data_IF_020044326826
#
_entry.id   IF_020044326826
#
_cell.length_a   1.000
_cell.length_b   1.000
_cell.length_c   1.000
_cell.angle_alpha   90.00
_cell.angle_beta   90.00
_cell.angle_gamma   90.00
#
_symmetry.space_group_name_H-M   'P 1'
#
loop_
_entity.id
_entity.type
_entity.pdbx_description
1 polymer ?
#
# COMPACT_ATOMS: atom_id res chain seq x y z
N UNK A 1 26.98 -11.67 -5.49
CA UNK A 1 26.74 -10.65 -6.43
C UNK A 1 25.55 -10.87 -7.60
N UNK A 2 24.18 -10.47 -7.50
CA UNK A 2 23.21 -10.51 -9.07
C UNK A 2 23.83 -10.66 -9.94
N UNK A 3 24.11 -11.67 -10.72
CA UNK A 3 24.94 -11.46 -11.77
C UNK A 3 24.26 -11.40 -13.32
N UNK A 4 22.90 -10.99 -13.01
CA UNK A 4 21.40 -11.03 -14.23
C UNK A 4 21.71 -9.42 -14.51
N UNK A 5 21.47 -9.12 -15.73
CA UNK A 5 21.74 -7.78 -16.54
C UNK A 5 20.82 -7.15 -15.96
N UNK A 6 19.80 -7.41 -15.47
CA UNK A 6 18.48 -6.85 -14.90
C UNK A 6 18.58 -6.70 -13.51
N UNK A 7 20.38 -6.96 -12.77
CA UNK A 7 20.19 -6.53 -11.18
C UNK A 7 20.04 -4.96 -11.19
N UNK A 8 19.02 -4.56 -10.03
CA UNK A 8 18.79 -3.41 -9.35
C UNK A 8 17.83 -2.94 -10.64
N UNK A 9 17.68 -3.10 -11.63
CA UNK A 9 16.29 -2.91 -12.10
C UNK A 9 15.13 -3.04 -11.64
N UNK A 10 13.88 -2.50 -11.82
CA UNK A 10 12.93 -2.62 -11.14
C UNK A 10 11.53 -2.36 -12.25
N UNK A 11 10.52 -2.76 -12.65
CA UNK A 11 9.87 -2.46 -13.21
C UNK A 11 8.87 -1.11 -12.41
N UNK A 12 8.39 -0.09 -12.48
CA UNK A 12 7.74 0.36 -12.08
C UNK A 12 6.00 1.56 -12.38
N UNK A 13 5.82 1.03 -13.82
CA UNK A 13 4.91 1.14 -14.27
C UNK A 13 4.70 0.22 -15.38
N UNK A 14 3.00 -0.01 -15.78
CA UNK A 14 1.93 -0.78 -16.63
C UNK A 14 1.50 0.43 -17.44
N UNK A 15 1.45 0.36 -18.33
CA UNK A 15 0.55 1.08 -19.12
C UNK A 15 -0.13 0.24 -20.44
N UNK A 16 -1.73 0.64 -20.91
CA UNK A 16 -2.29 -0.34 -22.01
C UNK A 16 -2.03 0.52 -22.95
N UNK A 17 -1.72 0.19 -24.47
CA UNK A 17 -1.44 0.67 -25.08
C UNK A 17 -2.09 -0.08 -26.21
N UNK A 18 -1.44 0.74 -27.78
CA UNK A 18 -1.91 0.15 -29.25
C UNK A 18 -1.28 -1.28 -29.15
N UNK A 19 -0.53 -1.53 -28.72
CA UNK A 19 0.60 -2.68 -29.18
C UNK A 19 0.63 -3.44 -27.81
N UNK A 20 -0.18 -3.62 -26.82
CA UNK A 20 -0.77 -3.92 -25.69
C UNK A 20 -0.08 -3.70 -24.47
N UNK A 21 0.38 -4.06 -23.70
CA UNK A 21 0.26 -4.22 -22.07
C UNK A 21 1.86 -3.75 -22.21
N UNK A 22 2.40 -2.78 -21.64
CA UNK A 22 3.85 -2.74 -21.69
C UNK A 22 4.55 -1.81 -20.11
N UNK A 23 5.40 -2.72 -19.68
CA UNK A 23 6.01 -2.23 -18.58
C UNK A 23 7.33 -1.08 -19.33
N UNK A 24 7.32 -0.12 -17.94
CA UNK A 24 8.46 0.74 -18.04
C UNK A 24 9.70 -0.01 -16.91
N UNK A 25 10.69 0.54 -17.05
CA UNK A 25 12.26 -0.04 -16.13
C UNK A 25 12.60 1.07 -15.57
N UNK A 26 12.87 0.84 -14.55
CA UNK A 26 14.09 2.05 -13.86
C UNK A 26 15.60 1.36 -13.39
N UNK A 27 16.72 1.29 -13.51
CA UNK A 27 17.47 1.59 -12.87
C UNK A 27 18.07 2.09 -11.25
N UNK A 28 17.48 1.45 -10.20
CA UNK A 28 18.01 1.81 -8.55
C UNK A 28 19.30 2.28 -8.74
N UNK A 29 20.48 1.42 -9.29
CA UNK A 29 21.89 1.12 -9.27
C UNK A 29 22.23 1.33 -7.46
N UNK A 30 22.54 1.68 -6.74
CA UNK A 30 22.63 1.40 -5.17
C UNK A 30 21.89 1.72 -4.31
N UNK A 31 20.63 2.67 -4.91
CA UNK A 31 19.58 3.11 -3.80
C UNK A 31 18.47 2.22 -3.36
N UNK A 32 17.73 2.07 -2.08
CA UNK A 32 17.05 1.75 -1.11
C UNK A 32 15.78 2.35 -1.43
N UNK A 33 15.10 1.78 -1.11
CA UNK A 33 13.56 2.34 -1.44
C UNK A 33 13.22 2.57 0.14
N UNK A 34 14.02 3.39 1.12
CA UNK A 34 13.59 3.56 1.95
C UNK A 34 12.58 5.00 2.33
N UNK A 35 12.28 5.54 1.07
CA UNK A 35 11.18 7.30 1.31
C UNK A 35 9.98 6.30 1.65
N UNK A 36 8.86 7.36 2.50
CA UNK A 36 7.20 7.03 2.39
C UNK A 36 6.79 6.68 1.20
N UNK A 37 6.72 6.64 0.10
CA UNK A 37 6.35 6.15 -0.86
C UNK A 37 7.18 5.67 -2.38
N UNK A 38 6.86 4.66 -2.65
CA UNK A 38 7.41 3.82 -4.07
C UNK A 38 7.65 5.47 -4.92
N UNK A 39 6.86 6.29 -5.67
CA UNK A 39 7.07 7.08 -6.55
C UNK A 39 8.13 8.40 -5.64
N UNK A 40 8.39 8.68 -5.03
CA UNK A 40 9.63 9.49 -4.47
C UNK A 40 10.74 8.82 -4.71
N UNK A 41 11.06 7.48 -4.95
CA UNK A 41 12.04 6.69 -4.94
C UNK A 41 12.47 6.69 -6.52
N UNK A 42 11.35 6.65 -7.28
CA UNK A 42 11.40 6.19 -8.82
C UNK A 42 11.23 7.72 -9.11
N UNK A 43 10.95 9.08 -8.71
CA UNK A 43 11.25 10.34 -9.24
C UNK A 43 12.75 10.81 -9.11
N UNK A 44 13.46 10.05 -7.76
CA UNK A 44 14.81 10.68 -8.18
C UNK A 44 15.77 9.43 -8.92
N UNK A 45 14.84 8.14 -8.72
CA UNK A 45 15.87 7.44 -10.26
C UNK A 45 15.79 8.35 -11.09
N UNK A 46 14.63 8.61 -11.91
CA UNK A 46 14.40 8.90 -12.78
C UNK A 46 15.23 10.14 -13.42
N UNK A 47 15.30 10.89 -12.55
CA UNK A 47 16.00 12.28 -12.73
C UNK A 47 17.72 11.84 -13.10
N UNK A 48 18.08 10.96 -12.25
CA UNK A 48 19.65 10.88 -12.73
C UNK A 48 19.62 9.89 -13.62
N UNK A 49 18.47 9.11 -14.20
CA UNK A 49 18.66 8.40 -15.74
C UNK A 49 18.63 9.45 -16.31
N UNK A 50 17.72 10.23 -16.73
CA UNK A 50 17.67 11.05 -17.72
C UNK A 50 18.78 12.09 -18.11
N UNK A 51 19.65 11.92 -16.93
CA UNK A 51 21.29 12.98 -17.36
C UNK A 51 22.56 12.16 -17.54
N UNK A 52 21.70 10.23 -17.91
CA UNK A 52 22.30 9.28 -18.57
C UNK A 52 21.91 9.11 -19.95
N UNK A 53 20.64 9.51 -19.98
CA UNK A 53 20.04 8.82 -21.16
C UNK A 53 18.65 8.98 -21.21
N UNK A 54 17.66 10.18 -22.52
CA UNK A 54 16.53 10.73 -22.74
C UNK A 54 15.36 9.25 -22.97
N UNK A 55 16.27 8.14 -23.02
CA UNK A 55 15.45 6.75 -23.56
C UNK A 55 14.41 5.96 -22.48
N UNK A 56 13.05 5.77 -23.00
CA UNK A 56 12.88 5.18 -21.39
C UNK A 56 12.73 3.75 -22.05
N UNK A 57 12.99 2.58 -20.74
CA UNK A 57 13.44 1.32 -20.60
C UNK A 57 11.62 0.81 -20.96
N UNK A 58 11.74 0.12 -22.12
CA UNK A 58 9.90 -0.65 -21.92
C UNK A 58 10.28 -2.15 -22.36
N UNK A 59 9.44 -3.09 -22.12
CA UNK A 59 9.22 -4.09 -22.56
C UNK A 59 8.09 -4.88 -22.31
N UNK A 60 7.54 -6.37 -22.97
CA UNK A 60 6.15 -6.87 -22.32
C UNK A 60 6.11 -7.42 -20.85
N UNK A 61 4.99 -7.51 -20.62
CA UNK A 61 4.73 -8.03 -19.58
C UNK A 61 5.74 -9.87 -19.33
N UNK A 62 5.17 -10.53 -20.38
CA UNK A 62 6.01 -11.40 -20.58
C UNK A 62 8.16 -11.60 -21.03
N UNK A 63 8.32 -10.45 -20.83
CA UNK A 63 9.66 -10.37 -20.54
C UNK A 63 10.00 -10.13 -19.53
N UNK A 64 9.09 -9.26 -18.66
CA UNK A 64 8.79 -9.13 -17.34
C UNK A 64 9.38 -10.46 -15.84
N UNK A 65 7.93 -11.11 -16.84
CA UNK A 65 7.87 -12.67 -15.90
C UNK A 65 9.02 -13.21 -16.09
N UNK A 66 9.47 -13.66 -17.60
CA UNK A 66 10.74 -14.52 -17.92
C UNK A 66 11.92 -14.08 -17.03
N UNK A 67 12.35 -12.48 -16.40
CA UNK A 67 13.21 -11.85 -15.78
C UNK A 67 13.17 -12.17 -14.67
N UNK A 68 11.69 -12.59 -14.33
CA UNK A 68 11.27 -12.51 -13.02
C UNK A 68 12.18 -13.67 -12.54
N UNK A 69 12.38 -14.88 -13.15
CA UNK A 69 12.37 -16.23 -12.61
C UNK A 69 13.96 -16.62 -12.42
N UNK A 70 14.50 -15.84 -13.25
CA UNK A 70 16.65 -15.37 -12.83
C UNK A 70 16.95 -14.97 -11.66
N UNK A 71 15.80 -14.18 -10.90
CA UNK A 71 16.40 -13.12 -9.74
C UNK A 71 16.19 -14.02 -8.83
N UNK A 72 17.10 -13.81 -8.17
CA UNK A 72 17.55 -14.50 -6.11
C UNK A 72 16.22 -12.75 -5.64
N UNK A 73 14.97 -13.39 -5.33
CA UNK A 73 14.15 -12.76 -4.44
C UNK A 73 13.62 -12.79 -3.33
N UNK A 74 13.21 -12.26 -2.57
CA UNK A 74 12.36 -12.78 -1.56
C UNK A 74 10.82 -12.69 -1.82
N UNK A 75 9.81 -13.90 -1.35
CA UNK A 75 8.69 -13.70 -1.13
C UNK A 75 8.08 -12.60 -0.36
N UNK A 76 6.74 -12.43 -0.59
CA UNK A 76 6.35 -11.78 0.46
C UNK A 76 6.07 -11.97 1.81
N UNK A 77 6.81 -11.17 2.78
CA UNK A 77 6.61 -11.68 4.48
C UNK A 77 5.40 -11.25 4.94
N UNK A 78 4.78 -10.08 4.59
CA UNK A 78 3.22 -9.31 4.35
C UNK A 78 3.07 -8.84 4.05
N UNK A 79 1.63 -8.89 3.65
CA UNK A 79 0.95 -7.43 3.27
C UNK A 79 0.39 -6.63 4.17
N UNK A 80 0.53 -5.64 3.92
CA UNK A 80 -0.19 -4.18 4.74
C UNK A 80 -1.25 -3.57 3.98
N UNK A 81 -2.48 -4.19 4.51
CA UNK A 81 -4.20 -2.80 4.01
C UNK A 81 -3.95 -1.97 5.00
N UNK A 82 -5.01 -0.45 4.41
CA UNK A 82 -5.06 0.46 5.27
C UNK A 82 -6.13 1.14 4.59
N UNK A 83 -7.22 1.76 5.71
CA UNK A 83 -7.86 2.63 5.10
C UNK A 83 -7.62 4.29 5.09
N UNK A 84 -6.29 4.25 4.69
CA UNK A 84 -6.04 5.63 4.98
C UNK A 84 -5.65 6.42 6.32
N UNK A 85 -4.92 7.18 6.46
CA UNK A 85 -4.17 7.46 7.70
C UNK A 85 -4.38 7.22 9.02
N UNK A 86 -3.98 6.27 9.04
CA UNK A 86 -3.98 5.32 10.31
C UNK A 86 -2.82 5.18 10.71
N UNK A 87 -1.92 5.45 10.26
CA UNK A 87 -0.11 4.73 11.03
C UNK A 87 0.58 3.89 9.68
N UNK A 88 -0.23 3.72 8.64
CA UNK A 88 0.26 2.45 8.07
C UNK A 88 1.70 3.14 6.68
N UNK A 89 1.49 4.62 6.81
CA UNK A 89 3.22 5.40 6.20
C UNK A 89 3.86 4.78 7.53
N UNK A 90 4.12 5.40 8.80
CA UNK A 90 4.59 5.07 9.74
C UNK A 90 4.85 3.95 9.92
N UNK A 91 4.39 2.75 10.12
CA UNK A 91 4.78 1.54 9.47
C UNK A 91 5.89 1.01 8.61
N UNK A 92 5.22 1.12 7.32
CA UNK A 92 6.71 0.82 6.50
C UNK A 92 7.49 1.79 6.65
N UNK A 93 7.53 3.34 7.36
CA UNK A 93 9.07 3.72 7.32
C UNK A 93 9.91 3.34 8.65
N UNK A 94 9.23 2.40 9.68
CA UNK A 94 10.15 1.62 10.53
C UNK A 94 10.58 0.74 10.13
N UNK A 95 9.80 -0.17 9.55
CA UNK A 95 10.46 -1.21 8.93
C UNK A 95 10.91 -0.95 7.25
N UNK A 96 11.36 0.41 6.84
CA UNK A 96 12.23 0.07 5.55
C UNK A 96 13.59 0.56 6.30
N UNK A 97 14.14 0.92 7.32
CA UNK A 97 15.39 1.58 7.92
C UNK A 97 16.38 0.28 7.97
N UNK A 98 16.16 -0.85 8.53
CA UNK A 98 16.67 -2.02 8.59
C UNK A 98 17.03 -2.32 7.05
N UNK A 99 18.35 -2.99 6.80
CA UNK A 99 18.87 -3.30 6.11
C UNK A 99 18.04 -4.54 5.61
N UNK A 100 18.17 -5.12 6.34
CA UNK A 100 17.60 -6.92 6.62
C UNK A 100 15.99 -6.43 5.43
N UNK A 101 15.39 -5.85 5.51
CA UNK A 101 13.82 -5.20 4.91
C UNK A 101 13.70 -4.67 3.94
N UNK A 102 13.20 -5.61 3.04
CA UNK A 102 12.72 -4.76 1.69
C UNK A 102 11.63 -4.47 1.88
N UNK A 103 11.20 -2.90 1.70
CA UNK A 103 9.90 -2.52 2.10
C UNK A 103 9.69 -1.14 0.80
N UNK A 104 8.11 -2.12 0.42
CA UNK A 104 7.44 -1.60 -1.17
C UNK A 104 6.16 -1.17 -0.75
N UNK A 105 5.99 0.44 -1.40
CA UNK A 105 4.82 1.32 -0.10
C UNK A 105 4.24 1.74 -1.26
N UNK A 106 2.48 1.27 -1.83
CA UNK A 106 1.82 2.00 -2.47
C UNK A 106 2.29 1.49 -3.83
N UNK A 107 3.33 0.72 -4.63
CA UNK A 107 3.60 0.80 -5.88
C UNK A 107 2.84 0.64 -7.30
N UNK A 108 2.49 2.05 -8.01
CA UNK A 108 1.56 2.04 -8.96
C UNK A 108 1.42 0.55 -9.72
N UNK A 109 2.70 0.32 -10.37
CA UNK A 109 2.44 -1.12 -10.80
C UNK A 109 1.48 -2.37 -10.29
N UNK A 110 0.94 -2.69 -9.04
CA UNK A 110 0.55 -3.56 -8.45
C UNK A 110 -0.94 -3.17 -8.70
N UNK A 111 -1.02 -1.94 -8.83
CA UNK A 111 -2.63 -1.42 -8.82
C UNK A 111 -3.21 -1.26 -10.37
N UNK A 112 -1.47 -1.22 -11.05
CA UNK A 112 -2.34 -1.06 -12.58
C UNK A 112 -2.50 -3.10 -12.94
N UNK A 113 -1.73 -3.89 -12.35
CA UNK A 113 -1.70 -5.25 -12.65
C UNK A 113 -3.69 -5.73 -12.20
N UNK A 114 -3.78 -5.20 -10.66
CA UNK A 114 -5.00 -5.51 -10.22
C UNK A 114 -6.42 -4.92 -10.76
N UNK A 115 -5.90 -4.22 -11.65
CA UNK A 115 -6.95 -3.24 -12.69
C UNK A 115 -7.31 -3.39 -13.92
N UNK A 116 -6.13 -4.41 -14.35
CA UNK A 116 -5.81 -4.51 -15.53
C UNK A 116 -7.19 -4.65 -16.38
N UNK A 117 -8.22 -5.75 -15.84
CA UNK A 117 -9.32 -6.03 -16.33
C UNK A 117 -10.13 -4.82 -16.94
N UNK A 118 -10.05 -3.76 -16.07
CA UNK A 118 -10.91 -2.76 -16.86
C UNK A 118 -10.32 -1.98 -17.97
N UNK A 119 -9.36 -2.51 -18.60
CA UNK A 119 -8.90 -2.02 -19.98
C UNK A 119 -8.80 -3.10 -21.00
N UNK A 120 -8.84 -4.39 -20.46
CA UNK A 120 -8.64 -5.38 -21.30
C UNK A 120 -9.69 -6.54 -20.29
N UNK A 121 -10.79 -6.53 -20.75
CA UNK A 121 -11.95 -7.26 -19.83
C UNK A 121 -11.74 -8.91 -20.49
N UNK A 122 -11.53 -9.25 -21.48
CA UNK A 122 -10.96 -10.68 -21.34
C UNK A 122 -9.76 -11.23 -20.98
N UNK A 123 -9.09 -10.34 -20.09
CA UNK A 123 -7.45 -10.42 -19.55
C UNK A 123 -7.63 -11.86 -18.80
N UNK A 124 -7.52 -12.77 -18.26
CA UNK A 124 -7.66 -13.82 -17.61
C UNK A 124 -7.11 -13.52 -15.66
N UNK A 125 -7.60 -14.17 -14.90
CA UNK A 125 -7.14 -14.08 -13.61
C UNK A 125 -5.89 -14.67 -13.30
N UNK A 126 -5.12 -15.71 -14.24
CA UNK A 126 -4.35 -16.81 -14.14
C UNK A 126 -3.28 -15.65 -14.67
N UNK A 127 -3.65 -14.89 -15.82
CA UNK A 127 -2.25 -13.75 -16.35
C UNK A 127 -1.86 -12.56 -15.15
N UNK A 128 -2.95 -12.25 -14.73
CA UNK A 128 -3.02 -11.19 -13.87
C UNK A 128 -2.30 -11.21 -12.49
N UNK A 129 -2.16 -12.93 -11.90
CA UNK A 129 -1.66 -13.12 -10.95
C UNK A 129 -0.23 -14.23 -11.26
N UNK A 130 0.31 -14.38 -11.98
CA UNK A 130 1.30 -14.32 -12.88
C UNK A 130 2.06 -13.08 -12.85
N UNK A 131 1.51 -12.06 -13.26
CA UNK A 131 1.75 -10.53 -13.84
C UNK A 131 2.34 -9.98 -12.35
N UNK A 132 1.60 -10.36 -11.34
CA UNK A 132 1.10 -9.68 -9.92
C UNK A 132 2.26 -10.21 -9.26
N UNK A 133 2.80 -11.32 -9.23
CA UNK A 133 4.06 -12.33 -8.80
C UNK A 133 5.23 -12.16 -9.66
N UNK A 134 5.24 -12.10 -10.87
CA UNK A 134 6.42 -11.44 -11.51
C UNK A 134 6.82 -10.05 -11.04
N UNK A 135 6.08 -8.88 -11.14
CA UNK A 135 6.49 -7.61 -10.33
C UNK A 135 7.14 -7.79 -9.11
N UNK A 136 6.09 -8.70 -8.16
CA UNK A 136 6.74 -8.62 -6.46
C UNK A 136 8.16 -9.13 -6.59
N UNK A 137 8.61 -10.20 -7.39
CA UNK A 137 9.81 -10.93 -7.53
C UNK A 137 10.80 -9.99 -8.09
N UNK A 138 10.20 -9.00 -9.12
CA UNK A 138 11.14 -8.07 -9.45
C UNK A 138 11.90 -7.08 -8.65
N UNK A 139 10.76 -5.86 -7.31
CA UNK A 139 10.51 -5.37 -6.39
C UNK A 139 11.29 -6.11 -5.40
N UNK A 140 11.10 -7.39 -4.89
CA UNK A 140 11.77 -8.09 -3.56
C UNK A 140 13.55 -9.04 -4.53
N UNK A 141 14.06 -7.97 -4.97
CA UNK A 141 15.06 -8.51 -5.17
C UNK A 141 16.07 -8.88 -4.28
N UNK A 142 17.25 -9.41 -4.05
CA UNK A 142 18.07 -9.22 -2.61
C UNK A 142 19.20 -8.48 -3.48
N UNK A 143 19.63 -7.06 -2.53
CA UNK A 143 20.42 -6.53 -3.55
C UNK A 143 21.93 -6.15 -2.53
N UNK A 144 21.91 -5.95 -1.04
CA UNK A 144 22.64 -5.81 -0.38
C UNK A 144 22.97 -7.36 0.49
N UNK A 145 22.47 -8.28 0.25
CA UNK A 145 22.48 -10.02 0.53
C UNK A 145 22.38 -10.08 2.41
N UNK A 146 21.91 -8.73 2.80
CA UNK A 146 21.24 -8.66 4.41
C UNK A 146 19.73 -9.13 4.28
N UNK A 147 18.92 -8.90 2.95
CA UNK A 147 17.19 -8.94 3.11
C UNK A 147 17.30 -10.52 3.41
N UNK A 148 16.09 -10.27 4.71
CA UNK A 148 15.41 -11.05 4.86
C UNK A 148 14.03 -11.65 4.98
N UNK A 149 13.66 -10.01 4.89
CA UNK A 149 12.03 -9.69 5.21
C UNK A 149 11.36 -8.58 3.76
N UNK A 150 10.45 -8.59 3.65
CA UNK A 150 9.87 -8.61 2.62
C UNK A 150 8.11 -7.80 2.55
N UNK A 151 7.90 -6.60 2.57
CA UNK A 151 6.61 -5.92 3.74
C UNK A 151 6.08 -5.07 2.20
N UNK A 152 5.16 -5.83 1.96
CA UNK A 152 4.15 -4.55 0.51
C UNK A 152 3.43 -3.90 1.72
N UNK A 153 3.18 -2.42 1.72
CA UNK A 153 2.29 -1.62 1.78
C UNK A 153 1.30 -1.71 0.87
N UNK A 154 0.12 -1.82 0.41
CA UNK A 154 -0.81 -2.07 -0.59
C UNK A 154 -1.63 -0.59 -0.22
N UNK A 155 -2.38 -0.02 -1.71
CA UNK A 155 -3.14 1.27 -1.29
C UNK A 155 -4.10 0.82 -0.67
N UNK A 156 -4.64 1.75 -0.18
CA UNK A 156 -6.02 1.81 0.60
C UNK A 156 -7.24 0.74 0.07
N UNK A 157 -7.43 1.16 -1.27
CA UNK A 157 -8.87 0.47 -2.27
C UNK A 157 -8.64 -0.87 -2.15
N UNK A 158 -7.22 -1.22 -1.96
CA UNK A 158 -7.18 -2.92 -2.60
C UNK A 158 -7.61 -3.53 -1.70
N UNK A 159 -8.18 -3.23 -0.46
CA UNK A 159 -8.89 -4.12 0.60
C UNK A 159 -10.26 -4.72 -0.15
N UNK A 160 -10.63 -3.68 -1.19
CA UNK A 160 -11.53 -4.61 -2.35
C UNK A 160 -11.06 -5.72 -2.95
N UNK A 161 -9.71 -5.86 -3.38
CA UNK A 161 -9.00 -7.07 -4.15
C UNK A 161 -8.84 -8.00 -3.05
N UNK A 162 -9.26 -7.60 -1.64
CA UNK A 162 -8.80 -9.27 -1.01
C UNK A 162 -9.03 -10.47 -1.22
N UNK A 163 -10.10 -11.14 -1.69
CA UNK A 163 -10.31 -12.04 -2.35
C UNK A 163 -9.71 -12.80 -3.57
N UNK A 164 -9.26 -11.77 -3.91
CA UNK A 164 -8.04 -12.22 -4.90
C UNK A 164 -6.46 -12.68 -4.50
N UNK A 165 -6.25 -11.54 -3.84
CA UNK A 165 -5.16 -11.57 -2.92
C UNK A 165 -4.83 -12.67 -2.34
N UNK A 166 -5.46 -12.65 -1.63
CA UNK A 166 -5.83 -13.81 -0.38
C UNK A 166 -5.85 -15.42 -0.99
N UNK A 167 -6.21 -15.68 -2.37
CA UNK A 167 -6.14 -16.81 -3.23
C UNK A 167 -4.81 -17.21 -3.44
N UNK A 168 -3.84 -15.71 -4.04
CA UNK A 168 -2.50 -15.85 -4.17
C UNK A 168 -1.78 -15.76 -3.35
N UNK A 169 -1.91 -15.52 -2.20
CA UNK A 169 -1.16 -15.34 -0.79
C UNK A 169 -1.53 -15.96 0.00
N UNK A 170 -2.30 -17.26 0.04
CA UNK A 170 -3.17 -18.08 1.49
C UNK A 170 -2.21 -17.95 2.52
N UNK A 171 -0.76 -18.01 2.70
CA UNK A 171 0.33 -17.99 3.62
C UNK A 171 0.38 -17.10 4.28
N UNK A 172 0.43 -16.22 3.54
CA UNK A 172 1.29 -14.70 3.81
C UNK A 172 0.17 -13.79 4.86
N UNK A 173 0.88 -13.48 5.92
CA UNK A 173 0.02 -12.44 6.88
C UNK A 173 -0.05 -10.95 6.23
N UNK A 174 -1.35 -11.09 6.39
CA UNK A 174 -2.27 -9.74 5.77
C UNK A 174 -2.68 -8.84 6.86
N UNK A 175 -2.02 -7.93 7.09
CA UNK A 175 -2.18 -6.73 8.52
C UNK A 175 -3.13 -5.61 7.84
N UNK A 176 -4.32 -5.31 8.64
CA UNK A 176 -5.00 -4.55 7.87
C UNK A 176 -5.15 -3.37 9.63
N UNK A 177 -4.73 -2.12 8.82
CA UNK A 177 -4.98 -0.90 9.83
C UNK A 177 -6.16 -0.39 9.45
N UNK A 178 -6.96 0.15 10.35
CA UNK A 178 -8.34 1.45 10.38
C UNK A 178 -7.73 2.08 11.15
N UNK A 179 -8.65 3.22 11.78
CA UNK A 179 -8.92 4.45 12.09
C UNK A 179 -10.12 4.81 12.66
N UNK A 180 -10.54 5.35 13.51
CA UNK A 180 -11.77 6.49 13.44
C UNK A 180 -11.95 7.31 12.38
N UNK A 181 -13.18 7.60 11.86
CA UNK A 181 -13.46 8.11 10.41
C UNK A 181 -13.81 9.51 10.73
N UNK A 182 -13.84 10.09 11.59
CA UNK A 182 -13.49 11.33 11.41
C UNK A 182 -12.02 12.04 11.97
N UNK A 183 -11.42 11.37 12.20
CA UNK A 183 -9.51 11.40 12.42
C UNK A 183 -9.26 11.38 11.08
N UNK A 184 -9.86 10.16 10.21
CA UNK A 184 -9.72 10.69 9.30
C UNK A 184 -10.14 11.53 8.16
N UNK A 185 -10.64 11.54 8.00
CA UNK A 185 -11.23 13.18 7.30
C UNK A 185 -10.87 14.02 7.40
N UNK A 186 -10.67 14.48 8.96
CA UNK A 186 -9.68 16.03 9.32
C UNK A 186 -8.61 15.88 8.58
N UNK A 187 -8.19 14.04 8.61
CA UNK A 187 -6.47 14.59 8.12
C UNK A 187 -6.97 14.77 6.42
N UNK A 188 -7.52 14.06 5.55
CA UNK A 188 -8.08 14.31 4.40
C UNK A 188 -8.32 15.85 4.05
N UNK A 189 -9.20 16.66 4.93
CA UNK A 189 -9.27 18.21 4.54
C UNK A 189 -7.85 18.99 4.92
N UNK A 190 -7.00 18.65 5.24
CA UNK A 190 -5.72 19.38 5.85
C UNK A 190 -4.77 19.06 4.17
N UNK A 191 -5.01 17.62 3.69
CA UNK A 191 -4.14 17.03 2.46
C UNK A 191 -5.37 16.19 2.14
N UNK A 192 -5.71 16.20 0.97
CA UNK A 192 -6.47 14.92 0.09
C UNK A 192 -5.45 14.07 -0.41
N UNK A 193 -6.03 12.75 -0.08
CA UNK A 193 -5.21 11.52 -0.93
C UNK A 193 -6.09 11.24 -2.25
N UNK A 194 -6.01 10.51 -3.10
CA UNK A 194 -6.38 10.63 -4.54
C UNK A 194 -7.86 9.98 -4.40
N UNK A 195 -7.80 8.82 -3.64
CA UNK A 195 -8.90 8.16 -3.52
C UNK A 195 -10.22 9.46 -2.34
N UNK A 196 -10.03 10.07 -2.16
CA UNK A 196 -10.82 11.23 -1.52
C UNK A 196 -10.72 12.44 -2.12
N UNK A 197 -10.66 12.51 -3.39
CA UNK A 197 -11.23 13.17 -4.44
C UNK A 197 -11.68 12.82 -5.74
N UNK A 198 -13.15 13.24 -5.48
CA UNK A 198 -14.33 12.66 -6.57
C UNK A 198 -13.26 12.63 -7.92
N UNK A 199 -13.49 11.26 -8.92
CA UNK A 199 -13.05 11.40 -10.12
C UNK A 199 -11.45 10.55 -10.47
N UNK A 200 -10.71 10.62 -8.88
CA UNK A 200 -9.35 10.18 -9.31
C UNK A 200 -9.18 9.00 -8.94
N UNK A 201 -10.58 8.22 -8.47
CA UNK A 201 -10.55 6.89 -8.31
C UNK A 201 -11.38 6.09 -8.87
N UNK A 202 -11.62 5.08 -9.76
CA UNK A 202 -12.99 4.71 -9.87
C UNK A 202 -14.05 4.23 -8.99
N UNK A 203 -15.45 5.37 -8.49
CA UNK A 203 -16.27 4.43 -8.24
C UNK A 203 -16.90 3.41 -8.06
N UNK A 204 -16.40 2.34 -9.36
CA UNK A 204 -16.95 0.78 -8.80
C UNK A 204 -16.06 0.56 -8.58
N UNK A 205 -14.57 0.86 -8.43
CA UNK A 205 -13.34 0.26 -7.48
C UNK A 205 -13.84 0.52 -6.19
N UNK A 206 -13.93 1.52 -5.63
CA UNK A 206 -13.92 2.71 -4.34
C UNK A 206 -15.65 1.76 -3.95
N UNK A 207 -16.41 1.16 -4.24
CA UNK A 207 -17.57 0.37 -4.16
C UNK A 207 -19.02 2.06 -3.62
N UNK A 208 -18.64 3.27 -4.29
CA UNK A 208 -19.98 4.21 -4.19
C UNK A 208 -20.66 4.39 -5.41
N UNK A 209 -21.62 5.47 -5.06
CA UNK A 209 -22.19 5.82 -6.32
C UNK A 209 -21.56 7.11 -7.22
N UNK A 210 -22.04 7.69 -8.23
CA UNK A 210 -21.48 8.71 -9.12
C UNK A 210 -20.97 9.75 -8.06
N UNK A 211 -19.59 10.24 -7.91
CA UNK A 211 -19.28 11.37 -7.19
C UNK A 211 -20.12 12.84 -7.92
N UNK A 212 -20.64 12.47 -8.77
CA UNK A 212 -21.65 14.27 -9.22
C UNK A 212 -22.28 14.31 -7.77
N UNK A 213 -22.77 13.17 -7.32
CA UNK A 213 -24.00 12.79 -6.48
C UNK A 213 -23.61 14.19 -4.93
N UNK A 214 -22.30 14.29 -4.88
CA UNK A 214 -21.52 14.59 -3.89
C UNK A 214 -21.34 16.19 -3.63
N UNK A 215 -22.01 17.26 -5.22
CA UNK A 215 -22.01 18.44 -5.33
C UNK A 215 -20.96 19.58 -4.75
N UNK A 216 -19.90 18.73 -4.63
CA UNK A 216 -18.29 19.49 -4.49
C UNK A 216 -17.87 19.18 -2.45
N UNK A 217 -19.01 18.57 -2.00
CA UNK A 217 -18.58 17.91 -0.65
C UNK A 217 -17.78 16.48 -0.67
N UNK A 218 -16.55 17.21 -0.71
CA UNK A 218 -15.18 15.88 -0.58
C UNK A 218 -15.26 15.60 0.82
N UNK A 219 -15.67 16.00 1.88
CA UNK A 219 -15.56 15.74 3.37
C UNK A 219 -16.60 14.27 2.91
N UNK A 220 -17.79 14.40 2.87
CA UNK A 220 -18.99 13.59 2.41
C UNK A 220 -18.57 12.51 1.65
N UNK A 221 -17.85 12.76 0.48
CA UNK A 221 -17.44 11.89 -0.14
C UNK A 221 -16.26 11.27 0.55
N UNK A 222 -15.75 11.97 1.04
CA UNK A 222 -14.73 10.81 1.78
C UNK A 222 -15.35 10.03 2.80
N UNK A 223 -16.07 10.49 3.63
CA UNK A 223 -16.90 9.63 4.56
C UNK A 223 -17.55 8.26 3.76
N UNK A 224 -18.51 8.53 2.87
CA UNK A 224 -18.78 7.19 1.85
C UNK A 224 -17.48 6.48 1.47
N UNK A 225 -16.63 7.06 1.29
CA UNK A 225 -15.58 5.78 0.62
C UNK A 225 -15.22 5.09 1.96
N UNK A 226 -14.72 5.65 3.36
CA UNK A 226 -14.34 5.22 4.14
C UNK A 226 -15.60 4.03 4.83
N UNK A 227 -16.79 4.38 4.80
CA UNK A 227 -17.80 3.50 4.83
C UNK A 227 -17.88 2.31 4.23
N UNK A 228 -17.57 2.17 3.05
CA UNK A 228 -17.18 0.75 2.25
C UNK A 228 -15.85 0.68 2.53
N UNK A 229 -15.25 0.99 2.72
CA UNK A 229 -13.84 0.24 3.46
C UNK A 229 -13.81 -0.50 4.54
N UNK A 230 -14.72 0.20 5.42
CA UNK A 230 -14.91 -0.61 7.11
C UNK A 230 -16.41 -1.34 6.35
N UNK A 231 -16.92 -1.67 5.87
CA UNK A 231 -17.92 -2.57 5.44
C UNK A 231 -16.94 -3.77 5.15
N UNK A 232 -16.12 -3.37 4.02
CA UNK A 232 -15.18 -4.47 3.72
C UNK A 232 -14.09 -5.15 4.64
N UNK A 233 -13.78 -4.55 5.13
CA UNK A 233 -13.04 -4.85 6.59
C UNK A 233 -13.75 -5.61 7.05
N UNK A 234 -15.10 -5.54 7.85
CA UNK A 234 -16.20 -6.41 8.62
C UNK A 234 -16.41 -7.39 7.86
N UNK A 235 -16.60 -7.97 6.74
CA UNK A 235 -16.67 -8.55 5.87
C UNK A 235 -15.58 -9.67 5.85
N UNK A 236 -14.55 -9.27 5.84
CA UNK A 236 -12.88 -9.67 6.06
C UNK A 236 -12.50 -10.33 7.39
N UNK A 237 -13.06 -9.41 8.49
CA UNK A 237 -13.41 -10.14 9.74
C UNK A 237 -13.72 -11.41 9.84
N UNK A 238 -15.14 -10.97 9.83
CA UNK A 238 -16.12 -12.89 9.41
C UNK A 238 -15.62 -13.64 9.07
N UNK A 239 -14.68 -13.80 7.80
CA UNK A 239 -13.93 -14.89 7.69
C UNK A 239 -12.66 -15.73 8.29
N UNK A 240 -12.77 -15.18 9.37
CA UNK A 240 -11.77 -15.05 11.19
C UNK A 240 -10.32 -16.43 9.87
N UNK A 241 -9.83 -15.61 9.13
CA UNK A 241 -8.61 -16.30 8.45
C UNK A 241 -7.65 -16.29 9.29
N UNK A 242 -7.09 -17.52 9.95
CA UNK A 242 -5.85 -17.03 10.75
C UNK A 242 -4.56 -16.41 10.09
N UNK A 243 -4.00 -16.07 8.86
CA UNK A 243 -3.61 -14.99 8.31
C UNK A 243 -3.67 -14.07 8.04
N UNK A 244 -4.93 -13.41 8.76
CA UNK A 244 -5.18 -11.72 8.96
C UNK A 244 -5.00 -11.69 10.41
N UNK A 245 -4.37 -10.51 10.49
CA UNK A 245 -5.02 -9.39 11.57
C UNK A 245 -5.07 -8.13 11.63
N UNK A 246 -6.21 -7.50 12.57
CA UNK A 246 -6.68 -6.47 12.51
C UNK A 246 -6.04 -5.05 13.74
N UNK A 247 -5.94 -4.12 13.24
CA UNK A 247 -5.35 -3.34 14.42
C UNK A 247 -5.97 -1.71 14.35
N UNK A 248 -6.66 -1.12 15.47
CA UNK A 248 -7.24 -0.38 15.39
C UNK A 248 -5.84 0.88 16.07
N UNK A 249 -5.83 1.98 15.11
CA UNK A 249 -4.99 2.93 15.35
C UNK A 249 -4.92 4.02 16.50
N UNK A 250 -6.75 3.69 16.81
CA UNK A 250 -6.42 4.40 18.25
C UNK A 250 -6.32 3.57 19.38
N UNK A 251 -5.76 2.81 19.30
CA UNK A 251 -5.02 1.87 20.62
C UNK A 251 -3.81 2.30 20.57
N UNK A 252 -2.77 2.98 19.49
CA UNK A 252 -1.32 4.06 19.88
C UNK A 252 -0.88 3.14 19.32
N UNK A 253 0.49 3.77 18.66
CA UNK A 253 1.75 3.80 16.92
C UNK A 253 2.40 2.75 18.03
N UNK A 254 2.94 2.31 19.36
CA UNK A 254 3.93 1.38 19.96
C UNK A 254 3.15 -0.27 20.15
N UNK A 255 1.98 -0.31 20.49
CA UNK A 255 0.90 -1.23 19.87
C UNK A 255 0.73 -1.97 18.64
N UNK A 256 0.82 -0.86 17.80
CA UNK A 256 0.51 -1.12 16.29
C UNK A 256 2.01 -2.05 15.96
N UNK A 257 3.02 -1.02 16.13
CA UNK A 257 4.33 -1.79 15.83
C UNK A 257 4.73 -3.18 16.02
N UNK A 258 4.00 -3.29 17.70
CA UNK A 258 4.60 -4.89 18.34
C UNK A 258 3.69 -5.65 17.66
N UNK A 259 2.09 -4.80 17.70
CA UNK A 259 1.07 -6.02 16.66
C UNK A 259 1.98 -6.75 15.81
N UNK A 260 2.02 -5.29 15.31
CA UNK A 260 3.11 -6.09 13.94
C UNK A 260 3.67 -6.74 13.63
N UNK A 261 4.54 -6.59 14.12
CA UNK A 261 5.97 -7.51 14.29
C UNK A 261 5.49 -8.55 14.90
N UNK A 262 4.98 -9.21 16.26
CA UNK A 262 4.53 -10.77 16.67
C UNK A 262 3.74 -11.18 15.31
N UNK A 263 2.94 -10.58 14.84
CA UNK A 263 2.04 -11.43 13.74
C UNK A 263 2.84 -11.90 12.18
N UNK A 264 3.45 -10.92 12.02
CA UNK A 264 4.50 -10.80 10.91
C UNK A 264 5.31 -11.86 10.84
N UNK A 265 6.33 -12.10 12.47
CA UNK A 265 7.64 -12.63 12.75
C UNK A 265 8.81 -11.52 12.32
N UNK A 266 8.57 -10.58 11.92
CA UNK A 266 9.29 -9.52 11.53
C UNK A 266 9.94 -8.65 12.68
N UNK A 267 11.20 -8.64 13.36
CA UNK A 267 11.35 -8.14 14.48
C UNK A 267 11.40 -6.97 14.24
N UNK A 268 11.12 -5.76 15.53
CA UNK A 268 11.38 -4.35 15.57
C UNK A 268 13.03 -4.25 15.84
N UNK A 269 14.24 -3.56 15.27
CA UNK A 269 15.40 -3.68 15.05
C UNK A 269 16.00 -2.57 15.96
N UNK A 270 14.99 -1.41 16.03
CA UNK A 270 15.74 -0.40 16.14
C UNK A 270 14.69 0.73 16.88
N UNK A 271 14.36 0.38 17.99
CA UNK A 271 13.19 0.63 18.91
C UNK A 271 13.09 2.71 19.01
N UNK A 272 14.86 2.70 18.90
CA UNK A 272 15.17 3.95 19.26
C UNK A 272 14.65 5.30 18.66
N UNK A 273 14.88 4.52 16.92
CA UNK A 273 14.60 5.24 15.68
C UNK A 273 13.02 4.97 15.24
N UNK A 274 12.69 3.88 15.71
CA UNK A 274 11.44 4.00 16.08
C UNK A 274 10.63 5.19 16.73
N UNK A 275 10.96 5.10 17.88
CA UNK A 275 10.55 6.64 18.60
C UNK A 275 11.01 7.80 18.42
N UNK A 276 12.05 7.93 17.45
CA UNK A 276 12.64 9.29 16.95
C UNK A 276 11.65 9.53 15.48
N UNK A 277 11.27 8.41 15.23
CA UNK A 277 10.30 8.41 13.94
C UNK A 277 8.75 8.68 14.25
N UNK A 278 8.41 8.62 15.35
CA UNK A 278 6.92 9.00 15.84
C UNK A 278 7.25 10.89 16.05
N UNK A 279 8.25 11.23 16.47
CA UNK A 279 8.43 12.88 16.81
C UNK A 279 8.04 13.40 15.37
N UNK A 280 8.20 12.95 14.05
CA UNK A 280 8.17 13.59 12.72
C UNK A 280 7.26 12.91 11.84
N UNK A 281 6.37 13.93 11.59
CA UNK A 281 5.22 13.71 9.80
C UNK A 281 5.50 12.56 9.25
N UNK A 282 4.47 11.44 9.34
CA UNK A 282 4.41 10.36 8.62
C UNK A 282 4.78 10.60 6.94
N UNK A 283 4.05 11.65 6.31
CA UNK A 283 4.22 12.27 5.12
C UNK A 283 5.32 13.32 4.66
N UNK A 284 5.78 14.01 5.44
CA UNK A 284 6.60 15.00 5.87
C UNK A 284 8.06 14.90 6.51
N UNK A 285 8.99 14.04 6.40
CA UNK A 285 9.95 13.39 7.26
C UNK A 285 10.47 14.33 7.75
N UNK A 286 10.44 15.67 7.36
CA UNK A 286 11.17 16.84 8.33
C UNK A 286 10.37 18.08 8.99
N UNK A 287 8.73 17.59 9.34
CA UNK A 287 7.63 18.26 10.01
C UNK A 287 7.62 17.28 11.34
N UNK A 288 7.77 18.52 11.70
CA UNK A 288 8.18 17.51 13.73
C UNK A 288 6.06 17.16 13.76
N UNK A 289 5.88 16.16 14.37
CA UNK A 289 4.58 15.56 14.65
C UNK A 289 3.79 16.61 15.68
N UNK A 290 2.80 17.00 15.26
CA UNK A 290 1.68 17.78 15.68
C UNK A 290 0.64 16.99 16.35
N UNK A 291 0.71 16.47 17.58
CA UNK A 291 -0.74 15.63 18.04
C UNK A 291 -2.06 16.68 17.34
N UNK A 292 -3.21 16.37 16.55
CA UNK A 292 -3.61 17.14 16.35
C UNK A 292 -5.20 17.87 17.30
N UNK A 293 -5.34 18.69 17.42
CA UNK A 293 -6.50 19.54 18.39
C UNK A 293 -7.61 19.36 16.91
N UNK A 294 -8.64 18.44 17.78
CA UNK A 294 -9.75 18.62 16.91
C UNK A 294 -10.76 19.49 16.82
N UNK A 295 -9.90 20.62 17.31
CA UNK A 295 -11.25 21.92 16.99
C UNK A 295 -12.27 21.70 16.27
N UNK A 296 -13.79 21.55 16.23
CA UNK A 296 -14.74 21.73 15.56
C UNK A 296 -14.97 20.01 14.82
N UNK A 297 -14.77 18.91 15.99
CA UNK A 297 -15.39 17.44 15.09
C UNK A 297 -16.43 17.72 14.45
N UNK A 298 -17.56 18.20 14.78
CA UNK A 298 -18.87 17.82 13.78
C UNK A 298 -18.67 17.75 12.67
N UNK A 299 -17.87 18.86 12.16
CA UNK A 299 -18.20 18.99 10.87
C UNK A 299 -16.91 17.73 10.26
N UNK A 300 -16.79 16.84 10.35
CA UNK A 300 -15.66 15.75 10.03
C UNK A 300 -16.61 14.72 10.45
N UNK A 301 -17.97 14.88 11.61
CA UNK A 301 -18.21 13.14 11.73
C UNK A 301 -19.76 13.09 11.00
N UNK A 302 -19.55 12.31 10.06
CA UNK A 302 -20.77 11.45 9.33
C UNK A 302 -21.14 10.05 10.13
N UNK A 303 -22.51 10.01 10.33
CA UNK A 303 -23.23 9.38 10.95
C UNK A 303 -23.03 7.37 10.03
N UNK A 304 -23.29 7.32 9.14
CA UNK A 304 -22.89 6.37 8.25
C UNK A 304 -21.21 5.62 8.03
N UNK A 305 -20.30 6.57 8.18
CA UNK A 305 -18.83 5.83 8.53
C UNK A 305 -18.70 5.63 10.11
N UNK A 306 -19.36 6.42 10.49
CA UNK A 306 -18.88 6.42 12.63
C UNK A 306 -19.59 4.90 12.29
N UNK A 307 -21.34 4.62 12.31
CA UNK A 307 -21.67 3.22 12.41
C UNK A 307 -20.85 1.96 11.85
N UNK A 308 -20.43 2.60 10.59
CA UNK A 308 -19.48 1.01 9.98
C UNK A 308 -17.96 1.22 10.70
N UNK A 309 -17.77 2.12 11.55
CA UNK A 309 -16.15 1.64 12.34
C UNK A 309 -16.66 1.36 13.47
N UNK A 310 -17.50 1.99 13.76
CA UNK A 310 -18.00 0.98 15.53
C UNK A 310 -18.70 -0.22 15.68
N UNK A 311 -19.19 -0.60 14.74
CA UNK A 311 -19.75 -2.11 14.16
C UNK A 311 -18.13 -2.71 14.11
N UNK A 312 -17.65 -2.67 13.40
CA UNK A 312 -16.19 -3.31 13.04
C UNK A 312 -14.98 -3.29 14.80
N UNK A 313 -14.94 -2.44 14.87
CA UNK A 313 -14.23 -2.32 16.27
C UNK A 313 -14.69 -3.10 17.31
N UNK A 314 -16.18 -3.45 17.47
CA UNK A 314 -17.02 -4.20 18.02
C UNK A 314 -16.61 -5.78 17.90
N UNK A 315 -16.51 -6.10 16.50
CA UNK A 315 -16.61 -7.28 16.25
C UNK A 315 -15.25 -7.27 16.25
N UNK A 316 -14.13 -6.46 16.44
CA UNK A 316 -12.78 -6.73 16.17
C UNK A 316 -12.23 -7.37 17.75
N UNK A 317 -12.78 -6.47 18.63
CA UNK A 317 -12.76 -6.48 20.17
C UNK A 317 -13.43 -7.63 20.90
N UNK A 318 -14.36 -8.43 20.32
CA UNK A 318 -15.01 -9.33 20.45
C UNK A 318 -14.12 -10.97 20.07
N UNK A 319 -13.53 -10.71 18.79
CA UNK A 319 -12.74 -11.89 18.61
C UNK A 319 -11.21 -11.94 19.00
N UNK A 320 -10.70 -10.59 19.38
CA UNK A 320 -9.37 -11.23 20.44
C UNK A 320 -9.61 -11.93 21.60
#
# INVERSE_FOLDING_TARGET
MQTSFIANWIPYKLNYTLQGWMVKWLDLADKRMILPFFDETIQVCKIKQKERSFRESLSTMDFADNCSKELSALEPSAFVFHVSRCGSTLLSQAFSAPEENIVIAEAPLLDEILRAAELQPDITRSTREDWFRAALRLMGQRRNFKEQHYIIKLDSWHIHFYDLLRQWYPHTPFFFLYRKPDEVIASHHKRRGIHSVPGMVSPALLKIDDPAHFGGDFNRYTAQVLQQFYLKLQSILALKHAHNCFFDYADGVQEMMTAFSRFSGIAIKDEEQVHDRLKYHSKASQEVFKPESFDNREQFSFGDAHNAYEHLRSLHTSSI
#
